data_IF_794208861409
#
_entry.id   IF_794208861409
#
_cell.length_a   1.000
_cell.length_b   1.000
_cell.length_c   1.000
_cell.angle_alpha   90.00
_cell.angle_beta   90.00
_cell.angle_gamma   90.00
#
_symmetry.space_group_name_H-M   'P 1'
#
loop_
_entity.id
_entity.type
_entity.pdbx_description
1 polymer ?
#
# COMPACT_ATOMS: atom_id res chain seq x y z
N UNK A 1 -26.19 34.21 48.34
CA UNK A 1 -24.98 35.01 47.04
C UNK A 1 -26.17 33.73 45.81
N UNK A 2 -26.06 34.28 45.08
CA UNK A 2 -26.44 33.36 43.42
C UNK A 2 -25.33 33.69 42.54
N UNK A 3 -25.11 32.21 42.27
CA UNK A 3 -23.72 32.37 41.74
C UNK A 3 -24.19 31.78 40.01
N UNK A 4 -24.05 32.87 39.36
CA UNK A 4 -24.17 32.77 37.51
C UNK A 4 -23.20 32.22 37.23
N UNK A 5 -23.73 30.51 36.30
CA UNK A 5 -22.66 30.14 35.38
C UNK A 5 -22.92 30.60 34.27
N UNK A 6 -21.55 31.09 33.29
CA UNK A 6 -21.58 31.13 32.25
C UNK A 6 -20.71 30.09 31.52
N UNK A 7 -21.61 29.31 30.42
CA UNK A 7 -21.22 28.48 29.61
C UNK A 7 -20.72 29.01 28.79
N UNK A 8 -19.31 28.70 28.38
CA UNK A 8 -18.71 29.46 27.05
C UNK A 8 -18.75 28.19 26.31
N UNK A 9 -19.27 28.19 25.07
CA UNK A 9 -19.49 27.32 24.02
C UNK A 9 -18.14 27.31 23.41
N UNK A 10 -17.12 26.61 23.36
CA UNK A 10 -16.32 26.60 22.15
C UNK A 10 -16.64 25.83 20.80
N UNK A 11 -16.68 26.79 19.50
CA UNK A 11 -16.97 26.45 18.54
C UNK A 11 -16.09 25.90 17.65
N UNK A 12 -15.85 24.68 17.34
CA UNK A 12 -14.73 24.68 16.53
C UNK A 12 -15.22 24.99 14.84
N UNK A 13 -14.13 25.75 14.47
CA UNK A 13 -14.12 26.53 13.01
C UNK A 13 -13.95 25.04 12.30
N UNK A 14 -14.56 24.51 11.61
CA UNK A 14 -14.28 23.25 10.67
C UNK A 14 -13.76 24.68 9.57
N UNK A 15 -12.70 24.87 9.26
CA UNK A 15 -12.49 25.25 7.72
C UNK A 15 -12.97 24.14 6.53
N UNK A 16 -14.01 24.60 6.13
CA UNK A 16 -14.18 24.17 4.59
C UNK A 16 -13.86 24.88 3.47
N UNK A 17 -13.38 24.15 2.74
CA UNK A 17 -12.05 24.16 1.28
C UNK A 17 -13.28 24.54 0.40
N UNK A 18 -13.25 25.03 -0.88
CA UNK A 18 -13.53 25.08 -1.74
C UNK A 18 -14.27 24.24 -2.26
N UNK A 19 -15.68 23.77 -2.34
CA UNK A 19 -16.01 22.19 -3.99
C UNK A 19 -16.07 21.04 -2.16
N UNK A 20 -16.26 21.41 -1.24
CA UNK A 20 -16.55 20.17 0.03
C UNK A 20 -18.44 19.81 0.07
N UNK A 21 -18.98 21.22 -0.34
CA UNK A 21 -20.75 20.83 -0.90
C UNK A 21 -20.94 19.90 -1.30
N UNK A 22 -20.16 19.93 -2.50
CA UNK A 22 -20.16 18.84 -3.50
C UNK A 22 -19.85 17.68 -3.65
N UNK A 23 -18.71 17.27 -2.41
CA UNK A 23 -17.88 16.09 -2.10
C UNK A 23 -18.95 14.93 -1.57
N UNK A 24 -19.84 15.16 -0.71
CA UNK A 24 -20.58 13.74 -0.41
C UNK A 24 -21.44 13.17 -1.30
N UNK A 25 -22.07 14.21 -2.50
CA UNK A 25 -22.79 13.60 -3.29
C UNK A 25 -21.82 13.19 -4.63
N UNK A 26 -20.36 13.66 -4.67
CA UNK A 26 -19.32 13.09 -5.58
C UNK A 26 -18.71 11.51 -5.16
N UNK A 27 -18.60 11.49 -3.72
CA UNK A 27 -18.32 10.13 -2.86
C UNK A 27 -19.32 9.37 -3.63
N UNK A 28 -20.69 9.75 -2.73
CA UNK A 28 -21.96 9.15 -3.29
C UNK A 28 -21.99 8.03 -5.04
N UNK A 29 -21.36 9.08 -5.88
CA UNK A 29 -21.81 8.77 -7.23
C UNK A 29 -20.38 7.95 -7.54
N UNK A 30 -19.69 7.73 -6.99
CA UNK A 30 -18.66 6.97 -7.01
C UNK A 30 -18.69 5.65 -6.25
N UNK A 31 -19.32 5.16 -5.09
CA UNK A 31 -19.93 4.50 -4.74
C UNK A 31 -20.57 3.38 -5.22
N UNK A 32 -21.41 3.94 -5.61
CA UNK A 32 -22.38 3.31 -6.76
C UNK A 32 -21.68 2.85 -7.72
N UNK A 33 -20.68 3.33 -8.56
CA UNK A 33 -19.91 2.64 -9.45
C UNK A 33 -19.03 1.77 -9.13
N UNK A 34 -19.16 0.89 -8.26
CA UNK A 34 -17.96 0.21 -7.62
C UNK A 34 -18.89 -1.45 -8.75
N UNK A 35 -17.36 -1.12 -9.61
CA UNK A 35 -17.62 -2.20 -10.87
C UNK A 35 -16.89 -3.39 -10.52
N UNK A 36 -17.95 -4.23 -9.99
CA UNK A 36 -17.05 -5.77 -9.77
C UNK A 36 -16.33 -6.24 -11.03
N UNK A 37 -15.62 -5.73 -12.09
CA UNK A 37 -14.89 -6.05 -13.26
C UNK A 37 -14.01 -6.23 -12.59
N UNK A 38 -13.38 -7.89 -13.28
CA UNK A 38 -12.04 -8.16 -13.01
C UNK A 38 -10.88 -7.34 -14.04
N UNK A 39 -9.70 -7.57 -14.01
CA UNK A 39 -8.57 -6.74 -14.29
C UNK A 39 -7.14 -7.60 -14.73
N UNK A 40 -6.42 -7.30 -15.21
CA UNK A 40 -4.97 -7.93 -15.98
C UNK A 40 -5.57 -9.58 -16.25
N UNK A 41 -4.87 -10.43 -15.49
CA UNK A 41 -5.16 -11.79 -15.99
C UNK A 41 -6.27 -12.28 -15.61
N UNK A 42 -6.67 -11.90 -14.71
CA UNK A 42 -7.72 -11.95 -14.05
C UNK A 42 -9.01 -12.53 -14.90
N UNK A 43 -9.40 -11.50 -15.81
CA UNK A 43 -9.98 -11.45 -16.90
C UNK A 43 -10.24 -12.88 -17.67
N UNK A 44 -9.28 -13.22 -17.93
CA UNK A 44 -9.22 -13.97 -19.36
C UNK A 44 -8.59 -15.17 -18.79
N UNK A 45 -8.10 -15.66 -17.55
CA UNK A 45 -7.84 -16.31 -17.41
C UNK A 45 -9.14 -17.71 -16.36
N UNK A 46 -9.03 -18.84 -16.75
CA UNK A 46 -10.47 -19.79 -15.97
C UNK A 46 -9.68 -20.22 -14.50
N UNK A 47 -11.00 -19.98 -14.12
CA UNK A 47 -10.98 -20.33 -12.59
C UNK A 47 -9.90 -21.32 -12.34
N UNK A 48 -9.89 -22.71 -13.05
CA UNK A 48 -9.19 -23.72 -12.71
C UNK A 48 -7.81 -23.35 -13.14
N UNK A 49 -6.76 -22.66 -13.73
CA UNK A 49 -5.97 -22.14 -13.98
C UNK A 49 -5.35 -21.20 -13.27
N UNK A 50 -6.18 -20.50 -11.65
CA UNK A 50 -5.66 -19.71 -10.88
C UNK A 50 -5.45 -20.63 -9.60
N UNK A 51 -4.15 -19.87 -9.16
CA UNK A 51 -3.53 -20.69 -7.76
C UNK A 51 -4.90 -19.71 -7.00
N UNK A 52 -4.57 -20.69 -5.58
CA UNK A 52 -5.82 -20.29 -4.36
C UNK A 52 -5.83 -18.78 -4.24
N UNK A 53 -4.40 -18.21 -4.29
CA UNK A 53 -4.18 -16.59 -3.91
C UNK A 53 -4.97 -16.31 -4.95
N UNK A 54 -4.77 -16.37 -6.26
CA UNK A 54 -5.55 -16.00 -7.38
C UNK A 54 -6.58 -15.97 -7.65
N UNK A 55 -8.00 -16.90 -6.57
CA UNK A 55 -9.14 -17.04 -6.70
C UNK A 55 -9.51 -16.17 -5.45
N UNK A 56 -9.19 -16.17 -4.49
CA UNK A 56 -9.29 -15.50 -3.07
C UNK A 56 -9.57 -13.87 -3.96
N UNK A 57 -7.94 -13.16 -4.35
CA UNK A 57 -8.11 -11.71 -5.37
C UNK A 57 -9.35 -11.97 -6.43
N UNK A 58 -9.58 -12.54 -7.02
CA UNK A 58 -10.98 -12.46 -8.35
C UNK A 58 -12.04 -12.39 -7.00
N UNK A 59 -12.32 -13.25 -5.99
CA UNK A 59 -13.97 -12.87 -4.71
C UNK A 59 -13.57 -11.71 -4.39
N UNK A 60 -12.65 -11.14 -4.00
CA UNK A 60 -12.58 -10.14 -3.31
C UNK A 60 -13.10 -8.95 -4.39
N UNK A 61 -12.46 -9.16 -5.57
CA UNK A 61 -13.01 -7.91 -6.68
C UNK A 61 -14.10 -8.15 -6.78
N UNK A 62 -14.63 -9.21 -6.65
CA UNK A 62 -16.10 -9.60 -6.75
C UNK A 62 -16.87 -9.34 -6.05
N UNK A 63 -16.52 -9.00 -4.54
CA UNK A 63 -16.99 -8.85 -3.60
C UNK A 63 -17.78 -10.12 -2.58
N UNK A 64 -17.42 -11.20 -3.22
CA UNK A 64 -17.90 -12.46 -2.57
C UNK A 64 -16.93 -12.89 -1.60
N UNK A 65 -15.53 -11.95 -1.08
CA UNK A 65 -14.52 -12.66 -0.08
C UNK A 65 -13.99 -11.13 0.64
N UNK A 66 -13.88 -11.24 2.06
CA UNK A 66 -13.13 -10.16 2.78
C UNK A 66 -11.75 -9.93 2.16
N UNK A 67 -11.59 -8.42 2.04
CA UNK A 67 -9.80 -8.14 1.95
C UNK A 67 -8.98 -8.85 3.00
N UNK A 68 -10.02 -8.95 4.21
CA UNK A 68 -8.95 -8.32 5.34
C UNK A 68 -8.98 -9.93 6.13
N UNK A 69 -7.66 -10.44 6.19
CA UNK A 69 -7.49 -11.71 7.15
C UNK A 69 -6.89 -10.80 8.34
N UNK A 70 -7.58 -11.62 9.77
CA UNK A 70 -7.24 -10.90 10.66
C UNK A 70 -7.18 -12.37 11.56
N UNK A 71 -6.85 -13.45 10.78
CA UNK A 71 -6.25 -14.66 12.05
C UNK A 71 -5.07 -15.03 11.55
N UNK A 72 -4.15 -14.96 10.80
CA UNK A 72 -3.14 -15.59 9.89
C UNK A 72 -1.90 -14.17 10.96
N UNK A 73 -0.92 -14.73 11.62
CA UNK A 73 0.16 -14.17 11.53
C UNK A 73 1.61 -15.33 11.08
N UNK A 74 3.27 -14.20 10.77
CA UNK A 74 4.48 -14.58 10.69
C UNK A 74 5.31 -14.06 11.54
N UNK A 75 5.65 -14.87 12.17
CA UNK A 75 6.40 -14.29 13.43
C UNK A 75 7.73 -15.36 12.93
N UNK A 76 8.97 -14.25 13.58
CA UNK A 76 10.15 -14.42 13.72
C UNK A 76 10.98 -15.54 12.45
N UNK A 77 11.13 -14.81 11.31
CA UNK A 77 12.24 -15.24 10.15
C UNK A 77 13.13 -16.03 10.46
N UNK A 78 13.59 -17.28 9.82
CA UNK A 78 14.72 -17.45 9.79
C UNK A 78 15.81 -16.67 9.48
N UNK A 79 17.13 -17.05 9.38
CA UNK A 79 17.98 -15.72 8.65
C UNK A 79 17.97 -16.00 7.77
N UNK A 80 18.23 -14.75 7.06
CA UNK A 80 17.91 -14.95 5.46
C UNK A 80 18.53 -15.22 4.00
N UNK A 81 19.82 -16.05 5.21
CA UNK A 81 20.67 -17.07 3.77
C UNK A 81 20.81 -18.14 4.45
N UNK A 82 19.83 -18.74 4.47
CA UNK A 82 19.29 -20.03 5.56
C UNK A 82 18.76 -20.99 4.68
N UNK A 83 18.76 -22.39 4.20
CA UNK A 83 17.50 -23.23 3.01
C UNK A 83 16.48 -22.93 3.75
N UNK A 84 15.75 -22.94 5.24
CA UNK A 84 15.00 -22.96 5.48
C UNK A 84 14.23 -21.74 5.01
N UNK A 85 14.96 -20.09 5.31
CA UNK A 85 14.18 -19.70 4.61
C UNK A 85 13.56 -19.29 2.91
N UNK A 86 14.93 -20.24 2.12
CA UNK A 86 14.61 -19.82 0.88
C UNK A 86 13.25 -21.14 0.72
N UNK A 87 13.10 -21.94 1.60
CA UNK A 87 11.66 -22.79 1.41
C UNK A 87 10.37 -22.41 1.65
N UNK A 88 10.51 -21.43 2.75
CA UNK A 88 9.69 -20.37 2.79
C UNK A 88 9.38 -18.80 2.23
N UNK A 89 8.20 -18.63 1.59
CA UNK A 89 8.05 -17.75 0.72
C UNK A 89 7.66 -16.56 1.68
N UNK A 90 7.36 -16.88 2.92
CA UNK A 90 7.03 -15.08 3.84
C UNK A 90 8.19 -14.96 4.34
N UNK A 91 9.72 -15.74 4.55
CA UNK A 91 10.68 -15.28 4.82
C UNK A 91 11.17 -14.15 4.65
N UNK A 92 11.53 -13.61 3.23
CA UNK A 92 12.35 -12.49 2.73
C UNK A 92 11.41 -11.45 2.72
N UNK A 93 10.38 -11.50 2.95
CA UNK A 93 9.19 -10.39 3.29
C UNK A 93 8.72 -9.99 3.92
N UNK A 94 8.98 -11.35 5.48
CA UNK A 94 9.63 -10.65 6.91
C UNK A 94 10.29 -9.54 7.11
N UNK A 95 11.79 -10.28 6.54
CA UNK A 95 12.80 -9.58 6.62
C UNK A 95 12.28 -8.14 6.30
N UNK A 96 12.33 -7.79 5.08
CA UNK A 96 11.97 -6.60 4.32
C UNK A 96 11.01 -5.68 5.54
N UNK A 97 9.93 -6.62 5.60
CA UNK A 97 9.10 -5.87 6.37
C UNK A 97 9.77 -4.88 7.75
N UNK A 98 10.26 -5.91 8.45
CA UNK A 98 11.23 -5.26 10.22
C UNK A 98 11.89 -3.79 9.57
N UNK A 99 12.34 -4.14 8.50
CA UNK A 99 13.79 -3.38 7.77
C UNK A 99 12.70 -2.01 7.61
N UNK A 100 11.65 -1.93 6.53
CA UNK A 100 10.73 -0.92 6.23
C UNK A 100 10.06 -0.38 7.27
N UNK A 101 9.66 -0.94 8.21
CA UNK A 101 8.78 -0.37 9.31
C UNK A 101 9.83 0.22 10.35
N UNK A 102 11.02 -0.12 10.29
CA UNK A 102 11.97 0.70 11.00
C UNK A 102 12.42 1.93 10.66
N UNK A 103 12.53 2.07 9.18
CA UNK A 103 12.69 3.56 8.55
C UNK A 103 11.34 4.23 8.32
N UNK A 104 9.96 3.59 8.59
CA UNK A 104 8.63 4.65 8.69
C UNK A 104 8.58 5.18 10.13
N UNK A 105 8.70 4.57 10.94
CA UNK A 105 9.18 5.13 12.36
C UNK A 105 9.72 5.88 12.79
N UNK A 106 9.56 7.28 13.32
CA UNK A 106 10.09 8.15 14.06
C UNK A 106 9.28 8.30 15.41
N UNK A 107 10.25 8.36 16.70
CA UNK A 107 9.25 8.73 17.76
C UNK A 107 8.16 7.98 17.86
N UNK A 108 7.90 7.12 17.86
CA UNK A 108 7.04 6.05 17.67
C UNK A 108 5.08 6.71 16.72
N UNK A 109 5.86 7.49 15.50
CA UNK A 109 4.89 8.32 14.76
C UNK A 109 4.99 8.18 13.06
N UNK A 110 4.50 7.63 12.43
CA UNK A 110 4.83 7.81 11.25
C UNK A 110 5.62 8.93 10.45
N UNK A 111 6.93 8.88 9.90
CA UNK A 111 7.57 9.83 9.71
C UNK A 111 7.47 10.11 8.03
N UNK A 112 8.03 10.78 7.09
CA UNK A 112 7.93 11.82 5.73
C UNK A 112 8.37 10.44 4.95
N UNK A 113 8.75 9.65 4.93
CA UNK A 113 9.10 8.19 4.38
C UNK A 113 8.00 7.05 4.25
N UNK A 114 7.16 7.15 5.56
CA UNK A 114 5.92 6.60 5.53
C UNK A 114 5.01 7.31 4.78
N UNK A 115 4.71 8.33 4.35
CA UNK A 115 3.96 9.20 3.75
C UNK A 115 4.36 8.99 2.38
N UNK A 116 5.54 9.32 1.65
CA UNK A 116 5.63 8.73 0.71
C UNK A 116 5.81 7.52 0.30
N UNK A 117 5.90 6.50 0.97
CA UNK A 117 5.60 4.84 0.83
C UNK A 117 4.11 4.75 -0.13
N UNK A 118 3.09 5.54 0.82
CA UNK A 118 1.83 5.35 0.54
C UNK A 118 1.36 5.88 -1.03
N UNK A 119 1.76 7.15 -1.04
CA UNK A 119 2.12 7.73 -2.31
C UNK A 119 2.66 7.13 -3.21
N UNK A 120 3.76 6.38 -3.38
CA UNK A 120 4.30 5.68 -4.20
C UNK A 120 3.43 4.72 -4.41
N UNK A 121 3.34 3.55 -3.63
CA UNK A 121 2.05 2.52 -3.75
C UNK A 121 1.02 3.13 -5.00
N UNK A 122 0.44 4.69 -4.66
CA UNK A 122 -0.43 5.04 -5.59
C UNK A 122 -0.25 5.41 -6.92
N UNK A 123 0.55 6.25 -6.94
CA UNK A 123 1.30 6.64 -8.42
C UNK A 123 2.35 5.54 -9.10
N UNK A 124 2.82 4.16 -8.46
CA UNK A 124 2.93 2.79 -9.25
C UNK A 124 1.37 2.67 -10.10
N UNK A 125 0.68 2.40 -9.56
CA UNK A 125 -0.59 1.85 -9.27
C UNK A 125 -1.43 2.55 -10.51
N UNK A 126 -1.42 3.54 -10.15
CA UNK A 126 -2.52 4.78 -11.00
C UNK A 126 -2.41 4.83 -12.03
N UNK A 127 -0.97 4.36 -13.23
CA UNK A 127 -0.61 4.38 -14.52
C UNK A 127 -1.53 3.65 -15.40
N UNK A 128 -2.76 2.82 -14.66
CA UNK A 128 -3.32 1.45 -15.79
C UNK A 128 -4.63 2.55 -16.16
N UNK A 129 -5.11 2.22 -17.27
CA UNK A 129 -6.40 2.26 -17.65
C UNK A 129 -6.85 1.64 -18.61
N UNK A 130 -7.82 0.99 -18.72
CA UNK A 130 -9.03 0.50 -19.32
C UNK A 130 -8.30 0.90 -21.31
N UNK A 131 -8.44 2.72 -21.11
CA UNK A 131 -8.55 3.04 -22.40
C UNK A 131 -6.71 2.95 -23.00
N UNK A 132 -6.21 2.72 -22.13
CA UNK A 132 -4.48 2.94 -22.79
C UNK A 132 -3.73 1.36 -22.65
N UNK A 133 -4.58 -0.03 -22.46
CA UNK A 133 -3.57 -0.99 -22.90
C UNK A 133 -4.06 -2.09 -22.05
N UNK A 134 -3.14 -3.11 -21.57
CA UNK A 134 -3.20 -3.82 -20.61
C UNK A 134 -2.03 -3.74 -19.90
N UNK A 135 -1.32 -3.00 -20.07
CA UNK A 135 0.44 -2.45 -19.74
C UNK A 135 0.20 -1.30 -18.39
N UNK A 136 0.88 -1.56 -17.83
CA UNK A 136 1.04 -0.45 -16.58
C UNK A 136 0.32 -0.81 -15.27
N UNK A 137 0.57 -0.27 -14.31
CA UNK A 137 -0.26 -0.45 -13.29
C UNK A 137 0.88 -0.49 -11.62
N UNK A 138 0.40 -1.55 -11.13
CA UNK A 138 1.45 -1.83 -10.07
C UNK A 138 2.78 -2.64 -10.56
N UNK A 139 3.46 -1.95 -11.64
CA UNK A 139 4.47 -3.16 -12.10
C UNK A 139 5.58 -2.46 -11.64
N UNK A 140 5.83 -1.57 -11.19
CA UNK A 140 7.60 -0.77 -10.35
C UNK A 140 7.87 0.12 -11.05
N UNK A 141 6.96 0.92 -12.31
CA UNK A 141 7.70 1.50 -13.37
C UNK A 141 7.64 3.17 -13.21
N UNK A 142 7.00 3.20 -11.77
CA UNK A 142 7.89 4.38 -10.87
C UNK A 142 8.81 4.21 -10.67
N UNK A 143 9.76 3.55 -10.50
CA UNK A 143 11.54 3.32 -9.87
C UNK A 143 12.22 3.22 -11.50
N UNK A 144 11.21 2.16 -12.14
CA UNK A 144 12.44 1.35 -13.12
C UNK A 144 12.28 2.42 -14.13
N UNK A 145 10.99 3.15 -14.70
CA UNK A 145 11.77 3.96 -15.59
C UNK A 145 12.24 4.86 -15.55
N UNK A 146 11.77 5.68 -13.59
CA UNK A 146 12.80 6.51 -13.37
C UNK A 146 11.59 7.65 -13.14
N UNK A 147 10.85 7.25 -13.49
CA UNK A 147 9.43 8.36 -13.34
C UNK A 147 9.64 9.35 -11.86
N UNK A 148 10.04 8.83 -10.49
CA UNK A 148 10.14 10.03 -9.62
C UNK A 148 11.43 11.22 -10.34
N UNK A 149 11.92 11.09 -11.28
CA UNK A 149 13.02 12.16 -11.41
C UNK A 149 12.59 12.94 -13.04
N UNK A 150 11.42 12.45 -13.64
CA UNK A 150 11.28 12.61 -14.89
C UNK A 150 9.78 13.03 -15.02
N UNK A 151 9.11 12.83 -14.29
CA UNK A 151 7.50 13.63 -13.74
C UNK A 151 7.68 14.92 -12.63
N UNK A 152 7.14 15.88 -13.01
CA UNK A 152 7.46 16.98 -12.14
C UNK A 152 6.49 16.76 -10.88
N UNK A 153 5.12 16.26 -11.43
CA UNK A 153 4.58 15.54 -10.30
C UNK A 153 4.91 14.86 -9.38
N UNK A 154 5.83 13.73 -9.42
CA UNK A 154 6.43 12.92 -8.38
C UNK A 154 7.87 13.61 -7.85
N UNK A 155 7.93 14.99 -7.70
CA UNK A 155 9.09 15.56 -6.99
C UNK A 155 9.44 15.06 -5.87
N UNK A 156 8.37 15.14 -5.10
CA UNK A 156 7.95 15.05 -3.97
C UNK A 156 8.36 13.49 -3.49
N UNK A 157 8.28 12.60 -4.37
CA UNK A 157 8.53 11.35 -4.62
C UNK A 157 10.19 10.48 -4.09
N UNK A 158 10.80 11.37 -4.84
CA UNK A 158 12.40 10.84 -4.76
C UNK A 158 13.44 10.33 -3.97
N UNK A 159 13.22 10.66 -2.65
CA UNK A 159 13.85 10.24 -1.39
C UNK A 159 13.16 8.59 -0.94
N UNK A 160 11.83 8.85 -1.31
CA UNK A 160 11.23 7.41 -0.89
C UNK A 160 11.74 6.54 -2.02
N UNK A 161 11.54 7.05 -3.49
CA UNK A 161 12.22 6.39 -4.87
C UNK A 161 13.74 5.51 -4.41
N UNK A 162 14.53 6.80 -3.93
CA UNK A 162 16.06 6.40 -3.65
C UNK A 162 15.70 5.31 -2.63
N UNK A 163 15.08 5.22 -1.46
CA UNK A 163 15.27 4.09 -0.63
C UNK A 163 14.46 2.62 -0.69
N UNK A 164 13.69 2.95 -1.77
CA UNK A 164 13.15 1.44 -2.17
C UNK A 164 14.13 1.09 -3.00
N UNK A 165 14.44 1.84 -4.08
CA UNK A 165 16.10 1.31 -4.83
C UNK A 165 17.24 0.73 -4.23
N UNK A 166 17.31 1.16 -2.82
CA UNK A 166 18.25 0.60 -1.70
C UNK A 166 17.71 -0.73 -1.53
N UNK A 167 16.88 -0.91 -1.13
CA UNK A 167 16.20 -2.32 -0.69
C UNK A 167 16.08 -3.12 -2.09
N UNK A 168 15.98 -2.92 -3.25
CA UNK A 168 15.63 -3.99 -4.38
C UNK A 168 17.14 -4.62 -4.95
N UNK A 169 18.12 -3.29 -4.44
CA UNK A 169 19.37 -3.46 -4.89
C UNK A 169 20.02 -4.80 -3.98
N UNK A 170 19.46 -4.77 -2.33
CA UNK A 170 19.66 -5.68 -1.25
C UNK A 170 19.13 -6.96 -1.94
N UNK A 171 17.75 -7.13 -2.37
CA UNK A 171 16.87 -8.48 -2.07
C UNK A 171 15.83 -8.93 -3.41
N UNK A 172 16.26 -8.20 -4.63
CA UNK A 172 16.33 -8.53 -6.00
C UNK A 172 17.07 -9.77 -5.97
N UNK A 173 18.25 -10.44 -5.55
CA UNK A 173 18.67 -12.00 -5.50
C UNK A 173 17.78 -12.90 -5.01
N UNK A 174 16.88 -12.31 -4.04
CA UNK A 174 15.92 -13.02 -3.33
C UNK A 174 14.62 -13.21 -4.08
N UNK A 175 14.76 -13.01 -5.36
CA UNK A 175 13.20 -12.80 -6.16
C UNK A 175 12.63 -11.88 -6.23
N UNK A 176 12.84 -10.83 -5.39
CA UNK A 176 11.80 -9.86 -4.84
C UNK A 176 11.97 -8.71 -6.44
N UNK A 177 10.63 -8.39 -6.42
CA UNK A 177 10.61 -7.48 -7.57
C UNK A 177 10.28 -6.49 -7.19
N UNK A 178 10.48 -5.03 -8.12
CA UNK A 178 10.54 -3.83 -7.59
C UNK A 178 8.61 -3.59 -6.78
N UNK A 179 8.08 -3.69 -7.82
CA UNK A 179 6.29 -3.95 -7.90
C UNK A 179 6.16 -4.30 -6.61
N UNK A 180 6.68 -5.71 -5.85
CA UNK A 180 6.42 -5.80 -4.40
C UNK A 180 7.00 -5.01 -4.18
N UNK A 181 7.79 -4.55 -3.85
CA UNK A 181 8.78 -3.71 -2.91
C UNK A 181 7.74 -2.15 -2.64
N UNK A 182 7.29 -1.63 -4.02
CA UNK A 182 6.49 -0.73 -3.46
C UNK A 182 5.27 -1.00 -3.12
N UNK A 183 4.37 -2.08 -3.44
CA UNK A 183 3.13 -1.90 -2.61
C UNK A 183 3.30 -2.79 -1.55
N UNK A 184 4.22 -3.33 -1.07
CA UNK A 184 4.29 -3.66 -0.15
C UNK A 184 4.92 -2.43 1.10
N UNK A 185 5.70 -1.79 0.94
CA UNK A 185 6.16 0.06 1.22
C UNK A 185 4.73 0.77 1.82
N UNK A 186 3.88 0.80 0.46
CA UNK A 186 2.65 1.46 0.61
C UNK A 186 1.75 0.69 1.64
N UNK A 187 1.80 -0.80 1.81
CA UNK A 187 1.07 -1.39 2.52
C UNK A 187 1.27 -1.47 4.24
N UNK A 188 2.76 -0.93 4.18
CA UNK A 188 3.60 -1.74 5.63
C UNK A 188 2.73 -0.57 6.79
N UNK A 189 2.03 -1.43 7.92
CA UNK A 189 1.66 -0.66 9.03
C UNK A 189 2.72 -0.40 10.05
N UNK A 190 2.30 1.08 10.43
CA UNK A 190 3.22 1.08 11.68
C UNK A 190 3.18 0.48 12.99
N UNK A 191 2.48 -0.53 13.19
CA UNK A 191 2.13 -1.77 14.29
C UNK A 191 2.35 -3.21 13.66
N UNK A 192 3.72 -3.40 13.00
CA UNK A 192 4.12 -4.43 13.34
C UNK A 192 5.34 -4.90 14.45
N UNK A 193 4.19 -4.30 15.29
CA UNK A 193 5.16 -4.72 16.89
C UNK A 193 6.15 -5.82 16.37
N UNK A 194 7.46 -5.46 16.94
CA UNK A 194 9.15 -6.37 17.37
C UNK A 194 7.71 -7.39 18.18
N UNK A 195 7.40 -8.95 17.57
CA UNK A 195 7.00 -9.54 18.76
C UNK A 195 8.51 -10.02 19.80
N UNK A 196 7.97 -9.23 20.74
CA UNK A 196 9.56 -9.54 21.29
C UNK A 196 9.31 -10.68 22.10
N UNK A 197 10.66 -11.59 22.08
CA UNK A 197 10.46 -13.30 22.50
C UNK A 197 10.69 -13.23 23.54
#
# INVERSE_FOLDING_TARGET
MKATISLLAAIPMAYAFPGMSGLMSELGKRQSDNSNLLIGDLVDRPIVDLSETGNTIRNILQGTEDPQDHSNSYSCPPAMDTRECAEDTCCIWKHIAIEMQSKMSEHGQCNDFARQAIRMGFHDAAAWSLGTGKDGGADGSLILARECYTRGDNTALRSGCDQVQEWYDRYKSHGVSMADLIQMAGKSKKNMAPDQD
#
